data_IF_668095503616
#
_entry.id   IF_668095503616
#
_cell.length_a   1.000
_cell.length_b   1.000
_cell.length_c   1.000
_cell.angle_alpha   90.00
_cell.angle_beta   90.00
_cell.angle_gamma   90.00
#
_symmetry.space_group_name_H-M   'P 1'
#
loop_
_entity.id
_entity.type
_entity.pdbx_description
1 polymer ?
#
# COMPACT_ATOMS: atom_id res chain seq x y z
N UNK A 1 5.00 -21.60 16.08
CA UNK A 1 4.20 -21.62 17.21
C UNK A 1 2.51 -21.90 16.93
N UNK A 2 1.56 -22.16 17.82
CA UNK A 2 0.37 -21.83 17.73
C UNK A 2 -0.14 -20.63 18.59
N UNK A 3 -0.57 -19.76 18.25
CA UNK A 3 -1.03 -18.29 19.06
C UNK A 3 -0.61 -17.93 19.95
N UNK A 4 -0.27 -16.20 20.05
CA UNK A 4 0.54 -15.94 21.08
C UNK A 4 -0.73 -15.12 22.38
N UNK A 5 -0.45 -15.27 23.18
CA UNK A 5 -1.26 -14.74 24.54
C UNK A 5 -1.11 -12.84 24.50
N UNK A 6 -2.04 -12.61 25.01
CA UNK A 6 -2.32 -11.14 24.75
C UNK A 6 -1.24 -10.10 25.38
N UNK A 7 -0.09 -10.74 26.61
CA UNK A 7 0.85 -10.34 26.95
C UNK A 7 2.28 -10.13 25.43
N UNK A 8 2.17 -11.85 25.38
CA UNK A 8 3.32 -12.18 24.25
C UNK A 8 2.78 -11.01 22.80
N UNK A 9 1.94 -11.12 22.75
CA UNK A 9 1.66 -10.20 21.29
C UNK A 9 1.62 -8.72 22.07
N UNK A 10 1.39 -8.01 22.98
CA UNK A 10 2.04 -6.65 23.68
C UNK A 10 3.17 -6.46 23.39
N UNK A 11 4.06 -7.56 23.99
CA UNK A 11 5.51 -7.05 23.65
C UNK A 11 6.23 -7.25 22.45
N UNK A 12 5.57 -8.24 21.40
CA UNK A 12 6.29 -8.40 20.24
C UNK A 12 5.54 -7.39 19.47
N UNK A 13 4.55 -6.49 19.73
CA UNK A 13 4.14 -5.63 18.93
C UNK A 13 4.65 -3.98 19.23
N UNK A 14 4.52 -3.77 20.68
CA UNK A 14 4.68 -2.69 21.12
C UNK A 14 3.12 -2.12 21.02
N UNK A 15 2.84 -1.73 22.19
CA UNK A 15 1.76 -0.75 22.87
C UNK A 15 1.12 0.12 22.11
N UNK A 16 2.18 1.09 21.17
CA UNK A 16 1.63 2.01 20.24
C UNK A 16 1.24 1.77 18.79
N UNK A 17 2.07 0.81 18.84
CA UNK A 17 2.34 0.20 17.18
C UNK A 17 1.03 -0.57 16.71
N UNK A 18 -0.24 -0.69 17.22
CA UNK A 18 -1.37 -1.40 17.22
C UNK A 18 -2.25 -0.81 15.98
N UNK A 19 -2.40 -1.29 14.69
CA UNK A 19 -2.83 -0.25 13.93
C UNK A 19 -4.19 0.08 14.46
N UNK A 20 -4.87 1.36 14.10
CA UNK A 20 -6.19 1.31 14.94
C UNK A 20 -7.49 1.59 13.28
N UNK A 21 -8.68 1.31 13.38
CA UNK A 21 -9.20 1.39 12.55
C UNK A 21 -10.44 0.51 12.38
N UNK A 22 -10.92 0.17 11.43
CA UNK A 22 -11.76 -1.22 11.40
C UNK A 22 -10.99 -2.88 11.26
N UNK A 23 -11.88 -3.35 12.33
CA UNK A 23 -11.63 -4.64 12.90
C UNK A 23 -11.28 -5.39 11.54
N UNK A 24 -10.04 -6.33 11.10
CA UNK A 24 -9.78 -7.23 9.79
C UNK A 24 -10.49 -8.54 10.30
N UNK A 25 -10.82 -9.62 8.96
CA UNK A 25 -11.78 -10.69 8.96
C UNK A 25 -10.58 -12.45 9.80
N UNK A 26 -9.34 -11.30 9.29
CA UNK A 26 -8.17 -12.29 10.02
C UNK A 26 -6.93 -11.58 9.93
N UNK A 27 -5.81 -11.94 11.04
CA UNK A 27 -4.57 -11.36 11.18
C UNK A 27 -3.60 -12.53 11.80
N UNK A 28 -2.02 -11.94 11.46
CA UNK A 28 -1.42 -12.98 11.59
C UNK A 28 0.27 -12.22 12.30
N UNK A 29 0.86 -12.62 13.22
CA UNK A 29 2.19 -12.69 13.32
C UNK A 29 3.02 -13.33 13.07
N UNK A 30 4.15 -12.91 12.65
CA UNK A 30 5.47 -13.34 12.38
C UNK A 30 6.45 -13.08 12.91
N UNK A 31 7.23 -13.47 13.72
CA UNK A 31 8.70 -13.21 14.27
C UNK A 31 10.03 -13.84 13.33
N UNK A 32 9.58 -14.53 12.15
CA UNK A 32 10.60 -15.07 11.06
C UNK A 32 12.12 -14.24 10.83
N UNK A 33 12.99 -14.34 11.11
CA UNK A 33 14.19 -12.93 11.06
C UNK A 33 14.05 -12.93 9.59
N UNK A 34 13.87 -13.87 8.57
CA UNK A 34 13.61 -13.48 7.38
C UNK A 34 12.73 -12.46 6.44
N UNK A 35 11.24 -12.59 7.69
CA UNK A 35 10.45 -12.11 6.77
C UNK A 35 10.44 -10.67 7.52
N UNK A 36 11.12 -10.86 8.55
CA UNK A 36 11.73 -9.57 9.79
C UNK A 36 12.23 -8.63 8.64
N UNK A 37 13.56 -9.27 8.12
CA UNK A 37 14.59 -8.64 7.12
C UNK A 37 14.27 -7.92 5.62
N UNK A 38 12.70 -8.68 5.57
CA UNK A 38 12.19 -8.42 4.34
C UNK A 38 11.63 -7.27 4.20
N UNK A 39 10.78 -7.09 5.26
CA UNK A 39 9.82 -5.75 5.78
C UNK A 39 10.74 -4.53 6.16
N UNK A 40 12.08 -5.20 6.44
CA UNK A 40 13.07 -3.59 7.19
C UNK A 40 13.55 -3.29 5.44
N UNK A 41 14.07 -4.17 4.84
CA UNK A 41 14.16 -3.75 3.06
C UNK A 41 13.22 -3.12 2.92
N UNK A 42 12.23 -3.86 2.35
CA UNK A 42 10.79 -3.16 1.73
C UNK A 42 10.90 -1.93 2.19
N UNK A 43 10.63 -1.12 3.77
CA UNK A 43 10.65 -0.08 4.25
C UNK A 43 12.12 0.94 3.75
N UNK A 44 13.09 0.65 3.65
CA UNK A 44 13.66 1.15 3.28
C UNK A 44 13.68 1.68 1.39
N UNK A 45 13.76 0.29 0.89
CA UNK A 45 13.69 0.62 -0.29
C UNK A 45 12.22 1.82 -0.97
N UNK A 46 11.28 1.68 0.11
CA UNK A 46 9.95 2.40 -0.26
C UNK A 46 10.62 4.11 0.21
N UNK A 47 10.76 4.14 1.13
CA UNK A 47 11.62 5.62 1.73
C UNK A 47 12.10 6.09 1.02
N UNK A 48 13.05 5.55 0.32
CA UNK A 48 14.48 5.78 -0.71
C UNK A 48 13.69 6.47 -2.12
N UNK A 49 12.52 5.35 -2.27
CA UNK A 49 11.72 5.34 -3.47
C UNK A 49 10.47 6.52 -3.62
N UNK A 50 10.49 7.47 -2.24
CA UNK A 50 9.59 8.40 -1.74
C UNK A 50 10.22 9.43 -1.63
N UNK A 51 12.05 9.53 -1.97
CA UNK A 51 12.81 10.41 -1.76
C UNK A 51 12.15 11.06 -3.19
N UNK A 52 12.66 9.64 -4.18
CA UNK A 52 12.30 10.20 -5.98
C UNK A 52 11.17 10.63 -5.96
N UNK A 53 9.96 10.52 -5.64
CA UNK A 53 8.95 10.86 -5.90
C UNK A 53 8.95 12.41 -5.29
N UNK A 54 9.20 12.56 -4.51
CA UNK A 54 8.81 13.74 -3.92
C UNK A 54 10.07 15.17 -4.54
N UNK A 55 11.14 14.27 -4.82
CA UNK A 55 12.39 15.08 -6.23
C UNK A 55 11.61 15.57 -7.49
N UNK A 56 11.00 14.56 -7.77
CA UNK A 56 9.85 14.61 -9.30
C UNK A 56 8.69 15.41 -8.94
N UNK A 57 8.26 15.19 -7.76
CA UNK A 57 6.94 16.29 -7.87
C UNK A 57 6.93 17.66 -7.43
N UNK A 58 8.28 17.86 -7.01
CA UNK A 58 9.30 18.94 -6.82
C UNK A 58 9.37 19.85 -7.96
N UNK A 59 9.81 19.06 -9.29
CA UNK A 59 10.08 19.43 -10.46
C UNK A 59 8.98 20.40 -11.13
N UNK A 60 7.73 19.52 -10.71
CA UNK A 60 5.99 20.30 -11.38
C UNK A 60 5.58 20.67 -10.44
N UNK A 61 6.28 21.49 -9.63
CA UNK A 61 5.58 22.16 -8.42
C UNK A 61 4.09 21.55 -7.43
N UNK A 62 4.37 19.99 -7.28
CA UNK A 62 3.81 19.53 -6.24
C UNK A 62 4.55 18.79 -5.38
N UNK A 63 4.21 17.96 -4.22
CA UNK A 63 4.90 17.33 -3.40
C UNK A 63 4.23 15.42 -3.60
N UNK A 64 4.94 15.15 -2.66
CA UNK A 64 4.67 13.48 -2.79
C UNK A 64 3.17 13.49 -1.95
N UNK A 65 2.46 14.04 -1.51
CA UNK A 65 1.00 13.68 -1.15
C UNK A 65 0.24 13.87 -2.10
N UNK A 66 0.75 14.53 -3.57
CA UNK A 66 -0.16 15.27 -4.11
C UNK A 66 -0.36 13.36 -5.49
N UNK A 67 0.78 12.32 -5.05
CA UNK A 67 0.89 11.72 -5.90
C UNK A 67 -0.56 10.25 -5.79
N UNK A 68 -0.71 10.01 -7.26
CA UNK A 68 -1.80 9.11 -7.00
C UNK A 68 -0.91 7.52 -7.40
N UNK A 69 -1.01 6.55 -6.76
CA UNK A 69 -0.76 5.43 -6.79
C UNK A 69 -2.30 4.22 -6.58
N UNK A 70 -1.99 3.07 -7.89
CA UNK A 70 -3.15 2.14 -8.35
C UNK A 70 -2.17 0.75 -7.65
N UNK A 71 -2.75 -0.15 -6.56
CA UNK A 71 -2.18 -0.93 -6.35
C UNK A 71 -3.02 -2.67 -7.06
N UNK A 72 -2.77 -3.22 -7.52
CA UNK A 72 -3.31 -4.82 -8.06
C UNK A 72 -2.28 -5.94 -7.61
N UNK A 73 -2.31 -6.58 -6.71
CA UNK A 73 -1.87 -7.60 -6.60
C UNK A 73 -0.52 -7.15 -5.70
N UNK A 74 0.57 -7.58 -6.05
CA UNK A 74 1.69 -7.37 -6.00
C UNK A 74 2.80 -6.50 -6.76
N UNK A 75 1.32 -5.69 -7.24
CA UNK A 75 1.99 -4.47 -8.21
C UNK A 75 1.70 -2.85 -7.85
N UNK A 76 2.39 -1.62 -7.23
CA UNK A 76 1.66 -1.09 -7.15
C UNK A 76 2.78 0.18 -8.45
N UNK A 77 1.70 1.22 -8.57
CA UNK A 77 2.17 1.72 -9.45
C UNK A 77 1.89 3.35 -9.19
N UNK A 78 3.18 4.83 -9.98
CA UNK A 78 2.38 6.00 -9.71
C UNK A 78 1.87 6.07 -10.94
N UNK A 79 0.60 6.62 -10.81
CA UNK A 79 -0.66 6.96 -12.01
C UNK A 79 -0.52 8.63 -12.35
N UNK A 80 -0.11 9.70 -11.52
CA UNK A 80 0.18 10.62 -11.72
C UNK A 80 0.03 11.82 -10.53
N UNK A 81 0.06 12.81 -11.14
CA UNK A 81 -0.12 13.96 -9.74
C UNK A 81 -1.54 14.63 -9.65
N UNK A 82 -2.04 15.08 -7.99
CA UNK A 82 -2.84 15.93 -8.16
C UNK A 82 -2.96 17.34 -9.82
N UNK A 83 -4.13 17.40 -10.06
CA UNK A 83 -3.91 18.59 -10.51
C UNK A 83 -4.63 19.81 -9.85
N UNK A 84 -3.50 20.88 -9.66
CA UNK A 84 -4.41 22.05 -8.82
C UNK A 84 -5.28 22.59 -9.65
N UNK A 85 -6.15 23.32 -9.01
CA UNK A 85 -7.36 23.76 -9.57
C UNK A 85 -7.24 25.23 -10.18
N UNK A 86 -5.98 25.91 -10.21
CA UNK A 86 -5.36 27.04 -10.68
C UNK A 86 -4.75 26.81 -12.09
N UNK A 87 -4.00 25.35 -12.48
CA UNK A 87 -3.94 24.65 -13.41
C UNK A 87 -5.35 24.75 -14.33
N UNK A 88 -6.72 24.31 -13.95
CA UNK A 88 -7.70 24.18 -14.82
C UNK A 88 -8.39 25.36 -15.40
N UNK A 89 -7.76 26.88 -14.71
CA UNK A 89 -8.10 27.79 -15.40
C UNK A 89 -8.21 28.25 -17.03
N UNK A 90 -8.52 29.04 -17.50
CA UNK A 90 -8.60 29.77 -18.73
C UNK A 90 -7.14 30.53 -18.44
N UNK A 91 -6.16 30.70 -19.88
CA UNK A 91 -4.84 30.94 -20.00
C UNK A 91 -4.67 32.38 -19.14
N UNK A 92 -5.83 33.70 -19.50
CA UNK A 92 -5.70 34.56 -19.39
C UNK A 92 -6.57 35.17 -18.03
N UNK A 93 -6.89 34.10 -16.99
CA UNK A 93 -7.24 33.95 -15.36
C UNK A 93 -5.74 34.28 -14.89
N UNK A 94 -5.90 35.24 -13.64
CA UNK A 94 -4.86 36.09 -12.91
C UNK A 94 -4.21 35.04 -12.20
N UNK A 95 -4.66 33.81 -12.12
CA UNK A 95 -4.18 33.19 -11.35
C UNK A 95 -3.74 31.64 -11.85
N UNK A 96 -4.08 32.08 -13.10
CA UNK A 96 -3.64 30.51 -14.37
C UNK A 96 -2.14 29.90 -13.94
N UNK A 97 -2.01 28.95 -13.11
CA UNK A 97 -0.71 28.09 -13.60
C UNK A 97 -0.39 27.42 -14.57
N UNK A 98 0.18 27.59 -15.07
CA UNK A 98 0.11 26.74 -17.06
C UNK A 98 0.89 25.69 -16.14
N UNK A 99 0.60 24.13 -17.20
CA UNK A 99 0.69 23.04 -16.83
C UNK A 99 2.48 23.06 -17.10
N UNK A 100 3.29 22.63 -16.45
CA UNK A 100 4.91 22.07 -16.56
C UNK A 100 5.44 22.04 -18.23
N UNK A 101 6.38 22.10 -18.34
CA UNK A 101 6.37 21.53 -19.74
C UNK A 101 6.84 19.87 -19.92
N UNK A 102 6.51 19.18 -20.81
CA UNK A 102 6.63 18.03 -20.91
C UNK A 102 5.52 17.11 -20.46
N UNK A 103 4.74 17.89 -19.38
CA UNK A 103 3.34 16.93 -18.74
C UNK A 103 2.04 17.84 -19.63
N UNK A 104 0.75 17.10 -19.38
CA UNK A 104 -0.54 17.30 -19.75
C UNK A 104 -1.36 16.86 -18.39
N UNK A 105 -2.53 17.45 -18.43
CA UNK A 105 -3.81 16.93 -17.45
C UNK A 105 -4.62 15.80 -18.37
N UNK A 106 -4.54 14.51 -17.84
CA UNK A 106 -5.52 13.51 -18.45
C UNK A 106 -6.87 13.37 -17.86
N UNK A 107 -7.55 13.98 -19.20
CA UNK A 107 -8.96 14.15 -18.84
C UNK A 107 -9.95 12.62 -18.70
N UNK A 108 -9.17 11.82 -18.79
CA UNK A 108 -9.99 10.47 -18.34
C UNK A 108 -9.50 10.12 -16.63
N UNK A 109 -8.57 10.48 -16.18
CA UNK A 109 -8.19 9.93 -14.72
C UNK A 109 -7.99 11.48 -14.10
N UNK A 110 -8.08 13.21 -14.47
CA UNK A 110 -7.70 13.97 -14.21
C UNK A 110 -6.56 13.87 -13.15
N UNK A 111 -5.78 13.75 -13.82
CA UNK A 111 -3.83 13.41 -13.48
C UNK A 111 -3.39 14.30 -13.86
N UNK A 112 -2.83 15.34 -13.94
CA UNK A 112 -0.99 15.41 -14.28
C UNK A 112 -0.22 14.42 -14.01
N UNK A 113 0.05 14.33 -15.45
CA UNK A 113 0.94 13.29 -16.32
C UNK A 113 1.88 13.35 -17.55
N UNK A 114 2.43 12.77 -17.48
CA UNK A 114 3.96 13.08 -18.62
C UNK A 114 3.19 13.00 -20.17
N UNK A 115 3.06 14.09 -20.87
CA UNK A 115 2.92 14.38 -22.44
C UNK A 115 3.28 12.75 -23.06
N UNK A 116 2.33 12.32 -24.45
CA UNK A 116 2.99 11.44 -25.10
C UNK A 116 2.79 11.54 -26.49
N UNK A 117 1.76 12.31 -26.95
CA UNK A 117 1.47 12.86 -28.27
C UNK A 117 2.48 12.69 -29.30
N UNK A 118 4.07 13.42 -29.14
CA UNK A 118 4.97 13.37 -30.09
C UNK A 118 5.87 12.42 -29.98
N UNK A 119 6.25 12.12 -30.58
CA UNK A 119 8.15 11.45 -30.65
C UNK A 119 8.22 12.23 -29.75
N UNK A 120 8.70 13.49 -29.50
CA UNK A 120 9.90 14.40 -28.78
C UNK A 120 9.17 14.54 -27.52
N UNK A 121 7.60 14.68 -27.20
CA UNK A 121 7.12 13.90 -25.74
C UNK A 121 7.76 12.60 -25.33
N UNK A 122 7.73 11.95 -26.20
CA UNK A 122 7.53 10.12 -25.54
C UNK A 122 9.46 10.32 -24.93
N UNK A 123 9.91 10.57 -25.99
CA UNK A 123 11.40 11.07 -25.46
C UNK A 123 11.88 11.95 -24.83
N UNK A 124 11.38 13.05 -23.73
CA UNK A 124 10.93 13.94 -22.86
C UNK A 124 11.95 13.47 -21.92
N UNK A 125 12.43 14.51 -20.77
CA UNK A 125 12.91 14.11 -19.79
C UNK A 125 11.81 13.74 -18.45
N UNK A 126 10.71 14.61 -18.70
CA UNK A 126 10.05 13.91 -17.72
C UNK A 126 9.01 12.25 -18.24
N UNK A 127 8.99 12.13 -19.23
CA UNK A 127 8.70 10.54 -19.64
C UNK A 127 9.50 9.68 -18.89
N UNK A 128 10.91 10.13 -19.23
CA UNK A 128 12.11 9.17 -18.43
C UNK A 128 12.00 9.81 -17.21
N UNK A 129 11.90 10.19 -16.13
CA UNK A 129 12.23 10.78 -15.13
C UNK A 129 10.93 9.94 -14.00
N UNK A 130 9.67 10.30 -14.64
CA UNK A 130 8.34 9.19 -14.63
C UNK A 130 8.11 7.82 -14.66
N UNK A 131 8.94 7.15 -15.67
CA UNK A 131 8.99 6.10 -15.72
C UNK A 131 10.23 5.38 -14.93
N UNK A 132 11.31 5.84 -14.86
CA UNK A 132 12.23 5.57 -13.62
C UNK A 132 11.49 5.66 -12.14
N UNK A 133 10.87 6.36 -12.03
CA UNK A 133 9.89 6.10 -10.17
C UNK A 133 8.06 5.34 -10.73
N UNK A 134 8.11 4.64 -11.44
CA UNK A 134 6.58 4.44 -11.70
C UNK A 134 6.59 3.13 -10.92
N UNK A 135 7.43 2.26 -10.80
CA UNK A 135 6.93 1.16 -10.16
C UNK A 135 7.51 1.40 -8.31
N UNK A 136 6.51 0.79 -7.84
CA UNK A 136 6.43 1.75 -6.43
C UNK A 136 7.16 0.05 -5.76
N UNK A 137 7.69 -0.05 -4.39
CA UNK A 137 8.64 -0.91 -4.09
C UNK A 137 6.69 -1.59 -3.20
N UNK A 138 6.54 -2.53 -3.10
CA UNK A 138 5.72 -3.37 -2.82
C UNK A 138 5.81 -4.14 -1.59
N UNK A 139 5.57 -4.17 -0.54
CA UNK A 139 5.70 -5.04 0.81
C UNK A 139 5.47 -6.77 0.32
N UNK A 140 4.47 -6.68 -0.59
CA UNK A 140 4.12 -8.02 -1.20
C UNK A 140 4.83 -9.16 -2.07
N UNK A 141 5.98 -8.04 -2.25
CA UNK A 141 6.94 -8.80 -3.33
C UNK A 141 8.49 -9.17 -2.44
N UNK A 142 8.79 -8.44 -1.01
CA UNK A 142 9.30 -8.65 -0.19
C UNK A 142 8.90 -9.65 0.67
N UNK A 143 7.86 -9.74 1.37
CA UNK A 143 6.99 -10.44 2.00
C UNK A 143 6.52 -11.74 1.56
N UNK A 144 6.71 -12.91 2.60
CA UNK A 144 5.79 -14.01 1.41
C UNK A 144 5.30 -15.50 2.83
N UNK A 145 4.52 -16.10 2.25
CA UNK A 145 3.83 -16.98 2.82
C UNK A 145 2.59 -16.78 3.58
N UNK A 146 2.26 -15.60 3.09
CA UNK A 146 0.51 -15.47 3.06
C UNK A 146 0.47 -14.94 1.74
N UNK A 147 -1.24 -15.08 1.06
CA UNK A 147 -1.60 -14.95 0.16
C UNK A 147 -1.87 -13.00 -0.12
N UNK A 148 -1.45 -12.96 -1.17
CA UNK A 148 -1.31 -10.95 -1.67
C UNK A 148 -2.52 -10.68 -1.53
N UNK A 149 -3.71 -11.76 -2.14
CA UNK A 149 -5.30 -11.13 -2.13
C UNK A 149 -5.99 -12.17 -2.04
N UNK A 150 -6.98 -11.96 -1.11
CA UNK A 150 -8.16 -13.40 -1.32
C UNK A 150 -9.26 -12.58 -1.71
N UNK A 151 -10.08 -13.13 -2.67
CA UNK A 151 -11.70 -13.22 -3.29
C UNK A 151 -12.67 -13.29 -2.44
N UNK A 152 -13.45 -12.80 -2.20
CA UNK A 152 -15.01 -12.81 -1.49
C UNK A 152 -16.48 -13.21 -2.57
N UNK A 153 -16.84 -14.19 -2.95
CA UNK A 153 -18.06 -13.78 -3.39
C UNK A 153 -19.38 -13.59 -2.41
N UNK A 154 -19.04 -12.26 -2.30
CA UNK A 154 -20.30 -11.45 -1.58
C UNK A 154 -20.95 -10.72 -2.03
N UNK A 155 -21.09 -10.96 -3.35
CA UNK A 155 -22.61 -10.30 -4.16
C UNK A 155 -23.10 -10.87 -5.06
N UNK A 156 -24.71 -10.84 -4.97
CA UNK A 156 -25.26 -11.36 -6.35
C UNK A 156 -24.60 -11.77 -7.67
N UNK A 157 -23.77 -10.73 -8.76
CA UNK A 157 -23.33 -10.37 -9.46
C UNK A 157 -21.83 -10.40 -9.48
N UNK A 158 -20.87 -10.87 -8.07
CA UNK A 158 -19.36 -10.70 -7.96
C UNK A 158 -18.60 -10.91 -6.81
N UNK A 159 -17.56 -10.62 -6.57
CA UNK A 159 -16.84 -10.48 -5.03
C UNK A 159 -15.97 -9.47 -4.97
N UNK A 160 -15.18 -9.41 -3.42
CA UNK A 160 -14.20 -8.15 -3.34
C UNK A 160 -13.56 -8.93 -3.17
N UNK A 161 -12.04 -8.05 -3.74
CA UNK A 161 -10.74 -8.52 -3.29
C UNK A 161 -10.28 -7.74 -2.29
N UNK A 162 -9.88 -8.46 -1.35
CA UNK A 162 -9.24 -8.12 0.05
C UNK A 162 -7.79 -8.28 -0.13
N UNK A 163 -6.74 -7.49 -0.21
CA UNK A 163 -5.18 -7.43 -0.08
C UNK A 163 -4.72 -7.97 1.27
N UNK A 164 -3.73 -8.01 1.49
CA UNK A 164 -3.12 -8.42 2.77
C UNK A 164 -2.25 -6.84 3.04
N UNK A 165 -2.30 -6.64 4.20
CA UNK A 165 -1.90 -5.48 4.87
C UNK A 165 -0.68 -5.83 5.66
N UNK A 166 0.56 -5.34 5.56
CA UNK A 166 1.68 -5.18 6.72
C UNK A 166 1.87 -3.80 7.59
N UNK A 167 2.36 -4.67 9.02
CA UNK A 167 2.91 -3.73 9.44
C UNK A 167 3.91 -4.25 10.53
N UNK A 168 5.06 -3.60 10.94
CA UNK A 168 6.46 -3.34 11.48
C UNK A 168 5.56 -3.26 12.89
N UNK A 169 5.84 -4.74 14.05
CA UNK A 169 6.07 -4.05 15.56
C UNK A 169 7.02 -4.09 16.25
N UNK A 170 7.77 -4.05 17.38
CA UNK A 170 8.94 -3.73 17.86
C UNK A 170 9.75 -5.53 17.51
N UNK A 171 9.21 -6.78 17.57
CA UNK A 171 9.86 -7.73 17.49
C UNK A 171 9.31 -9.21 16.49
N UNK A 172 7.96 -8.28 15.58
CA UNK A 172 7.44 -8.75 14.82
C UNK A 172 6.72 -8.29 13.62
N UNK A 173 6.74 -9.36 12.56
CA UNK A 173 5.75 -8.32 11.50
C UNK A 173 4.08 -8.67 11.58
N UNK A 174 3.26 -8.06 11.37
CA UNK A 174 1.83 -8.57 11.71
C UNK A 174 1.46 -8.24 9.99
N UNK A 175 0.78 -9.06 9.48
CA UNK A 175 -0.49 -8.90 8.82
C UNK A 175 -1.75 -8.86 9.04
N UNK A 176 -2.79 -7.90 8.31
CA UNK A 176 -4.53 -8.65 8.78
C UNK A 176 -4.80 -8.50 7.17
N UNK A 177 -6.14 -8.76 7.25
CA UNK A 177 -6.92 -8.95 5.84
C UNK A 177 -8.47 -8.80 6.17
N UNK A 178 -8.84 -7.83 5.90
CA UNK A 178 -10.30 -7.57 5.73
C UNK A 178 -11.46 -8.71 5.47
N UNK A 179 -11.09 -9.55 4.32
CA UNK A 179 -11.98 -10.70 3.76
C UNK A 179 -11.04 -11.94 4.81
N UNK A 180 -12.28 -13.29 4.77
CA UNK A 180 -11.50 -14.15 5.97
C UNK A 180 -11.31 -15.26 4.50
N UNK A 181 -9.94 -15.49 5.03
CA UNK A 181 -8.95 -16.70 3.96
C UNK A 181 -10.26 -17.80 3.99
N UNK A 182 -10.79 -18.32 5.06
CA UNK A 182 -11.31 -19.88 5.00
C UNK A 182 -12.91 -19.69 4.28
N UNK A 183 -13.29 -18.48 3.62
CA UNK A 183 -14.39 -18.08 2.82
C UNK A 183 -14.38 -17.96 1.48
N UNK A 184 -13.32 -18.13 1.27
CA UNK A 184 -12.63 -17.94 -0.61
C UNK A 184 -12.87 -19.55 -1.21
N UNK A 185 -13.94 -19.17 -2.48
CA UNK A 185 -14.31 -20.56 -3.21
C UNK A 185 -13.17 -21.39 -3.60
N UNK A 186 -13.08 -22.56 -3.20
CA UNK A 186 -11.80 -23.66 -3.38
C UNK A 186 -11.58 -23.42 -5.64
N UNK A 187 -12.62 -23.30 -6.28
CA UNK A 187 -12.21 -22.57 -7.62
C UNK A 187 -11.57 -21.76 -8.26
N UNK A 188 -11.74 -20.72 -6.84
CA UNK A 188 -10.88 -19.06 -7.33
C UNK A 188 -9.91 -19.19 -5.98
N UNK A 189 -9.54 -20.43 -5.64
CA UNK A 189 -7.70 -20.29 -4.97
C UNK A 189 -7.37 -20.53 -5.86
N UNK A 190 -6.93 -19.39 -6.08
CA UNK A 190 -4.94 -18.56 -6.67
C UNK A 190 -4.11 -19.77 -6.11
N UNK A 191 -3.35 -20.41 -6.47
CA UNK A 191 -2.64 -21.56 -6.46
C UNK A 191 -1.67 -21.23 -4.55
N UNK A 192 -1.65 -19.54 -4.81
CA UNK A 192 -0.96 -18.93 -3.98
C UNK A 192 -1.59 -18.62 -2.63
N UNK A 193 -2.87 -19.39 -1.91
CA UNK A 193 -3.75 -19.13 -0.85
C UNK A 193 -3.55 -19.58 0.24
N UNK A 194 -2.48 -20.45 -0.03
CA UNK A 194 -1.90 -21.48 1.34
C UNK A 194 -1.03 -20.19 2.11
N UNK A 195 -1.83 -20.30 3.02
CA UNK A 195 -0.51 -19.46 4.51
C UNK A 195 -0.16 -20.80 4.71
N UNK A 196 1.88 -20.28 4.90
CA UNK A 196 2.35 -20.57 5.39
C UNK A 196 2.69 -20.89 6.78
N UNK A 197 1.94 -21.80 7.61
CA UNK A 197 1.93 -21.73 8.82
C UNK A 197 2.90 -22.33 10.15
N UNK A 198 4.07 -22.37 9.56
CA UNK A 198 5.45 -22.50 9.86
C UNK A 198 6.13 -21.34 10.24
N UNK A 199 5.66 -19.71 9.57
CA UNK A 199 6.01 -18.68 9.20
C UNK A 199 5.24 -17.54 9.50
N UNK A 200 3.50 -18.11 9.33
CA UNK A 200 2.74 -16.85 9.83
C UNK A 200 1.92 -17.92 11.15
N UNK A 201 1.61 -16.78 12.17
CA UNK A 201 0.86 -17.57 12.80
C UNK A 201 -0.24 -16.89 13.03
N UNK A 202 -1.70 -17.21 12.80
CA UNK A 202 -3.10 -16.85 13.19
C UNK A 202 -3.31 -16.47 14.37
N UNK A 203 -3.24 -15.15 14.61
CA UNK A 203 -4.04 -14.65 15.50
C UNK A 203 -5.64 -15.11 16.05
N UNK A 204 -6.12 -15.15 17.33
CA UNK A 204 -7.52 -14.57 17.36
C UNK A 204 -8.21 -13.01 17.18
N UNK A 205 -9.09 -12.94 16.91
CA UNK A 205 -9.26 -11.57 17.00
C UNK A 205 -9.92 -10.82 18.04
N UNK A 206 -9.98 -11.59 18.89
CA UNK A 206 -10.31 -10.54 20.89
C UNK A 206 -9.19 -10.41 20.95
N UNK A 207 -7.76 -11.03 20.46
CA UNK A 207 -6.34 -10.60 21.19
C UNK A 207 -6.20 -9.42 20.11
N UNK A 208 -6.41 -9.13 19.40
CA UNK A 208 -6.67 -7.81 18.48
C UNK A 208 -7.52 -6.28 19.25
N UNK A 209 -8.43 -6.98 19.50
CA UNK A 209 -9.37 -5.87 20.20
C UNK A 209 -8.89 -5.83 21.83
N UNK A 210 -8.68 -6.57 22.25
CA UNK A 210 -8.15 -6.17 23.77
C UNK A 210 -6.92 -5.38 23.39
N UNK A 211 -5.88 -5.85 22.76
CA UNK A 211 -4.66 -5.04 22.30
C UNK A 211 -4.95 -3.38 21.84
N UNK A 212 -6.17 -3.58 21.25
CA UNK A 212 -7.06 -1.75 20.92
C UNK A 212 -7.25 -1.23 22.13
N UNK A 213 -8.25 -1.64 22.70
CA UNK A 213 -8.27 -1.34 23.97
C UNK A 213 -7.54 -0.49 25.13
N UNK A 214 -6.43 -1.93 25.16
CA UNK A 214 -5.49 -0.89 25.98
C UNK A 214 -4.79 0.26 25.21
N UNK A 215 -4.40 -0.16 24.57
CA UNK A 215 -3.98 1.12 23.65
C UNK A 215 -4.21 2.50 23.74
N UNK A 216 -5.57 2.40 23.57
CA UNK A 216 -6.65 4.17 23.21
C UNK A 216 -7.01 4.33 24.84
N UNK A 217 -7.04 3.23 25.99
CA UNK A 217 -6.56 3.44 27.40
C UNK A 217 -5.83 4.03 27.99
N UNK A 218 -4.26 3.77 27.09
CA UNK A 218 -3.14 4.53 27.34
C UNK A 218 -2.60 5.49 27.14
N UNK A 219 -3.70 6.08 26.36
CA UNK A 219 -3.48 7.70 25.22
C UNK A 219 -4.81 8.26 26.30
N UNK A 220 -5.43 8.34 26.94
CA UNK A 220 -6.88 8.69 27.44
C UNK A 220 -5.66 8.94 28.24
#
# INVERSE_FOLDING_TARGET
>A
MPEYSLDQARDLIGGDRIPTGAIPAAWWITTDPDQLAAYDRWSADFDAHREQIEALAATIGRTADDAYFTVFGDRSVLTGFSVPREMTYWHEHPDHLPVPEGWRIDRKTDRLVPSRRTKADRESQANKDFAAVASIPNVRTYVSGLPNEVYIENRDMGGTVYGTQYRRGVACVMAFKGGDPDRTPERKRWDDTKVNTNVWHRQRISVLVALREDSERAKA
#
